data_IF_094617692292
#
_entry.id   IF_094617692292
#
_cell.length_a   1.000
_cell.length_b   1.000
_cell.length_c   1.000
_cell.angle_alpha   90.00
_cell.angle_beta   90.00
_cell.angle_gamma   90.00
#
_symmetry.space_group_name_H-M   'P 1'
#
loop_
_entity.id
_entity.type
_entity.pdbx_description
1 polymer ?
#
# COMPACT_ATOMS: atom_id res chain seq x y z
N UNK A 1 -29.04 -56.36 -23.33
CA UNK A 1 -29.89 -55.18 -22.96
C UNK A 1 -28.40 -54.78 -21.88
N UNK A 2 -28.71 -53.43 -21.84
CA UNK A 2 -28.08 -52.79 -20.79
C UNK A 2 -26.39 -52.49 -21.25
N UNK A 3 -26.40 -51.66 -21.90
CA UNK A 3 -26.12 -50.14 -21.47
C UNK A 3 -26.13 -49.10 -22.14
N UNK A 4 -26.45 -47.35 -21.50
CA UNK A 4 -26.07 -46.37 -21.96
C UNK A 4 -27.36 -45.60 -22.20
N UNK A 5 -28.09 -45.90 -21.01
CA UNK A 5 -28.84 -44.36 -20.62
C UNK A 5 -28.39 -43.60 -19.68
N UNK A 6 -27.30 -43.54 -18.81
CA UNK A 6 -26.77 -42.71 -18.10
C UNK A 6 -26.10 -41.86 -18.18
N UNK A 7 -25.40 -41.78 -19.47
CA UNK A 7 -24.50 -40.45 -19.91
C UNK A 7 -25.42 -39.28 -20.62
N UNK A 8 -26.37 -39.59 -21.29
CA UNK A 8 -27.38 -38.44 -21.75
C UNK A 8 -28.18 -37.79 -20.28
N UNK A 9 -28.13 -38.43 -19.04
CA UNK A 9 -28.79 -37.63 -18.24
C UNK A 9 -28.02 -36.14 -17.60
N UNK A 10 -26.86 -36.08 -17.77
CA UNK A 10 -25.69 -35.40 -16.84
C UNK A 10 -25.81 -34.11 -17.61
N UNK A 11 -25.88 -34.10 -19.37
CA UNK A 11 -26.15 -33.02 -20.04
C UNK A 11 -27.07 -31.70 -19.80
N UNK A 12 -28.16 -32.43 -19.49
CA UNK A 12 -30.17 -32.26 -19.51
C UNK A 12 -29.85 -31.59 -18.37
N UNK A 13 -29.60 -31.36 -17.09
CA UNK A 13 -29.73 -30.64 -16.20
C UNK A 13 -28.65 -29.33 -15.32
N UNK A 14 -28.26 -28.75 -16.21
CA UNK A 14 -27.91 -27.29 -15.51
C UNK A 14 -28.96 -26.50 -16.67
N UNK A 15 -30.42 -25.94 -16.41
CA UNK A 15 -30.23 -24.77 -16.91
C UNK A 15 -29.86 -23.30 -17.03
N UNK A 16 -29.80 -22.74 -18.27
CA UNK A 16 -29.01 -21.83 -18.79
C UNK A 16 -28.52 -21.19 -17.48
N UNK A 17 -29.26 -20.89 -16.85
CA UNK A 17 -29.41 -19.40 -15.77
C UNK A 17 -28.60 -20.14 -14.36
N UNK A 18 -28.58 -21.41 -14.31
CA UNK A 18 -27.97 -22.11 -13.14
C UNK A 18 -26.17 -22.08 -13.32
N UNK A 19 -26.25 -21.92 -14.94
CA UNK A 19 -24.64 -22.52 -15.26
C UNK A 19 -23.96 -20.69 -15.31
N UNK A 20 -25.09 -19.75 -15.50
CA UNK A 20 -24.26 -18.40 -15.76
C UNK A 20 -24.40 -18.17 -14.27
N UNK A 21 -24.85 -18.43 -13.51
CA UNK A 21 -24.85 -18.55 -11.90
C UNK A 21 -23.31 -18.95 -11.36
N UNK A 22 -23.03 -19.89 -11.69
CA UNK A 22 -22.16 -20.71 -11.29
C UNK A 22 -20.81 -19.95 -11.49
N UNK A 23 -20.95 -19.48 -13.04
CA UNK A 23 -19.50 -19.02 -13.77
C UNK A 23 -19.25 -17.91 -13.30
N UNK A 24 -20.34 -16.72 -12.61
CA UNK A 24 -20.45 -15.54 -12.05
C UNK A 24 -20.01 -15.92 -10.56
N UNK A 25 -19.78 -17.00 -9.97
CA UNK A 25 -19.60 -17.24 -8.63
C UNK A 25 -17.98 -17.40 -8.67
N UNK A 26 -17.75 -18.28 -9.38
CA UNK A 26 -16.18 -19.06 -10.22
C UNK A 26 -15.07 -17.63 -10.63
N UNK A 27 -15.91 -16.73 -11.05
CA UNK A 27 -15.16 -15.63 -11.61
C UNK A 27 -14.87 -14.11 -10.23
N UNK A 28 -16.14 -14.55 -9.59
CA UNK A 28 -15.97 -13.85 -8.25
C UNK A 28 -15.23 -14.39 -7.13
N UNK A 29 -14.82 -15.66 -7.22
CA UNK A 29 -13.55 -16.28 -6.36
C UNK A 29 -12.50 -16.14 -6.69
N UNK A 30 -12.28 -16.59 -8.02
CA UNK A 30 -10.83 -16.03 -8.99
C UNK A 30 -10.50 -14.66 -8.27
N UNK A 31 -11.10 -13.38 -8.57
CA UNK A 31 -11.41 -11.79 -7.98
C UNK A 31 -10.21 -12.01 -6.94
N UNK A 32 -11.11 -12.37 -5.76
CA UNK A 32 -11.03 -12.30 -4.26
C UNK A 32 -9.67 -13.13 -4.12
N UNK A 33 -9.69 -14.10 -4.28
CA UNK A 33 -8.02 -15.06 -4.19
C UNK A 33 -6.95 -13.90 -4.68
N UNK A 34 -7.49 -13.84 -5.94
CA UNK A 34 -5.88 -12.66 -6.63
C UNK A 34 -5.77 -11.40 -5.68
N UNK A 35 -7.06 -10.95 -5.17
CA UNK A 35 -7.16 -9.54 -4.47
C UNK A 35 -6.06 -10.34 -3.07
N UNK A 36 -6.52 -11.27 -2.12
CA UNK A 36 -5.92 -12.08 -0.83
C UNK A 36 -4.19 -12.34 -1.53
N UNK A 37 -4.23 -13.03 -3.11
CA UNK A 37 -2.48 -12.91 -3.11
C UNK A 37 -1.77 -12.26 -3.13
N UNK A 38 -2.08 -11.28 -3.18
CA UNK A 38 -1.58 -9.99 -3.47
C UNK A 38 -1.51 -9.05 -2.11
N UNK A 39 -2.23 -9.41 -1.20
CA UNK A 39 -2.47 -8.85 0.63
C UNK A 39 -1.29 -9.79 1.52
N UNK A 40 -1.20 -11.08 0.98
CA UNK A 40 -0.57 -11.60 1.38
C UNK A 40 0.87 -12.16 1.01
N UNK A 41 1.44 -11.87 0.27
CA UNK A 41 2.56 -12.45 -0.19
C UNK A 41 3.61 -11.56 0.58
N UNK A 42 4.97 -12.22 1.34
CA UNK A 42 5.08 -14.01 0.52
C UNK A 42 4.19 -15.09 1.44
N UNK A 43 3.50 -14.48 2.21
CA UNK A 43 2.98 -15.72 3.14
C UNK A 43 1.51 -16.32 2.61
N UNK A 44 1.49 -17.50 2.67
CA UNK A 44 0.40 -18.30 2.32
C UNK A 44 -1.13 -17.72 2.73
N UNK A 45 -2.13 -17.60 1.84
CA UNK A 45 -3.24 -17.07 2.29
C UNK A 45 -3.98 -18.68 3.25
N UNK A 46 -4.55 -17.58 4.41
CA UNK A 46 -5.18 -18.82 5.20
C UNK A 46 -6.07 -19.54 4.73
N UNK A 47 -6.40 -21.20 5.47
CA UNK A 47 -7.53 -21.35 4.76
C UNK A 47 -8.90 -21.28 5.52
N UNK A 48 -9.92 -20.71 4.47
CA UNK A 48 -11.18 -20.63 5.09
C UNK A 48 -12.31 -21.77 4.61
N UNK A 49 -13.60 -21.53 5.29
CA UNK A 49 -14.49 -22.20 4.20
C UNK A 49 -15.33 -21.44 3.13
N UNK A 50 -15.08 -22.28 2.02
CA UNK A 50 -16.00 -21.83 0.94
C UNK A 50 -17.47 -21.58 0.79
N UNK A 51 -17.81 -20.46 1.28
CA UNK A 51 -19.00 -20.35 1.50
C UNK A 51 -19.57 -19.19 0.49
N UNK A 52 -20.70 -19.29 0.69
CA UNK A 52 -21.92 -17.69 -0.21
C UNK A 52 -22.04 -16.54 0.73
N UNK A 53 -21.14 -16.31 2.01
CA UNK A 53 -21.63 -15.71 3.25
C UNK A 53 -20.18 -15.03 3.19
N UNK A 54 -18.93 -16.03 2.88
CA UNK A 54 -17.68 -15.80 2.87
C UNK A 54 -17.59 -14.47 1.97
N UNK A 55 -17.43 -15.43 0.53
CA UNK A 55 -17.46 -14.49 -0.38
C UNK A 55 -18.16 -13.47 -0.39
N UNK A 56 -19.55 -13.06 -0.14
CA UNK A 56 -20.11 -11.80 -0.06
C UNK A 56 -19.07 -10.96 1.08
N UNK A 57 -18.93 -11.34 1.99
CA UNK A 57 -18.01 -10.60 3.39
C UNK A 57 -16.44 -10.38 2.64
N UNK A 58 -15.81 -11.18 1.98
CA UNK A 58 -14.42 -10.84 1.27
C UNK A 58 -14.86 -9.91 -0.06
N UNK A 59 -15.86 -10.00 -0.89
CA UNK A 59 -15.98 -8.85 -1.77
C UNK A 59 -16.44 -7.73 -1.19
N UNK A 60 -17.04 -7.34 -0.08
CA UNK A 60 -17.74 -6.13 0.58
C UNK A 60 -16.36 -5.84 1.47
N UNK A 61 -15.15 -6.44 1.79
CA UNK A 61 -13.82 -6.04 2.35
C UNK A 61 -13.20 -5.80 1.36
N UNK A 62 -12.90 -6.13 0.34
CA UNK A 62 -12.71 -5.84 -1.06
C UNK A 62 -12.62 -4.69 -1.77
N UNK A 63 -13.58 -4.30 -1.76
CA UNK A 63 -14.41 -3.13 -2.04
C UNK A 63 -14.18 -2.13 -1.20
N UNK A 64 -14.59 -2.10 0.24
CA UNK A 64 -14.01 -1.08 1.31
C UNK A 64 -12.56 -0.74 1.26
N UNK A 65 -11.60 -1.92 1.18
CA UNK A 65 -10.55 -1.99 1.03
C UNK A 65 -9.65 -0.84 0.05
N UNK A 66 -10.76 -1.10 -1.55
CA UNK A 66 -10.06 -0.50 -2.18
C UNK A 66 -10.80 0.98 -2.55
N UNK A 67 -11.62 1.14 -1.54
CA UNK A 67 -12.23 2.47 -1.45
C UNK A 67 -11.59 3.37 -0.47
N UNK A 68 -10.58 2.59 0.47
CA UNK A 68 -9.91 3.01 1.40
C UNK A 68 -8.56 3.17 0.74
N UNK A 69 -8.07 2.57 -0.29
CA UNK A 69 -6.94 2.99 -0.93
C UNK A 69 -7.46 3.99 -1.71
N UNK A 70 -8.26 4.29 -2.47
CA UNK A 70 -8.42 5.81 -2.52
C UNK A 70 -8.56 6.83 -2.07
N UNK A 71 -9.22 6.48 -0.88
CA UNK A 71 -8.80 7.60 -0.07
C UNK A 71 -7.14 7.95 0.19
N UNK A 72 -6.61 7.11 0.73
CA UNK A 72 -5.31 7.31 0.77
C UNK A 72 -4.65 8.15 -0.26
N UNK A 73 -4.99 7.75 -1.64
CA UNK A 73 -3.96 8.36 -3.09
C UNK A 73 -4.82 9.69 -2.46
N UNK A 74 -6.43 10.20 -2.51
CA UNK A 74 -6.85 11.11 -2.44
C UNK A 74 -6.18 12.43 -1.13
N UNK A 75 -5.85 11.79 -0.27
CA UNK A 75 -5.46 12.41 0.85
C UNK A 75 -3.66 12.81 0.48
N UNK A 76 -2.83 12.07 -0.16
CA UNK A 76 -1.52 12.24 -0.92
C UNK A 76 -1.94 13.58 -1.71
N UNK A 77 -2.27 13.32 -2.85
CA UNK A 77 -2.35 14.58 -3.94
C UNK A 77 -2.66 15.55 -3.25
N UNK A 78 -3.79 15.92 -2.20
CA UNK A 78 -4.33 17.15 -1.86
C UNK A 78 -2.88 17.61 -0.68
N UNK A 79 -2.20 16.23 0.28
CA UNK A 79 -0.81 17.07 0.70
C UNK A 79 0.22 17.17 -0.24
N UNK A 80 0.23 16.86 -1.76
CA UNK A 80 1.05 17.45 -2.37
C UNK A 80 0.31 19.17 -2.98
N UNK A 81 -0.73 19.06 -3.14
CA UNK A 81 -1.25 20.77 -3.66
C UNK A 81 -0.69 21.50 -2.49
N UNK A 82 -1.20 21.12 -1.31
CA UNK A 82 -0.41 22.35 -0.34
C UNK A 82 0.36 22.43 -0.02
N UNK A 83 1.44 21.38 -0.33
CA UNK A 83 2.80 21.59 -0.15
C UNK A 83 3.29 22.80 -1.21
N UNK A 84 2.73 22.55 -2.73
CA UNK A 84 3.42 23.46 -3.64
C UNK A 84 2.54 24.89 -3.66
N UNK A 85 1.06 25.00 -2.63
CA UNK A 85 1.00 26.41 -2.56
C UNK A 85 1.47 27.03 -1.64
N UNK A 86 2.27 26.15 -0.81
CA UNK A 86 3.08 26.97 0.27
C UNK A 86 4.21 27.46 -0.04
N UNK A 87 4.89 26.68 -1.22
CA UNK A 87 6.24 27.13 -2.01
C UNK A 87 5.86 28.42 -2.89
N UNK A 88 4.66 28.49 -3.53
CA UNK A 88 4.82 29.35 -4.48
C UNK A 88 4.00 30.87 -3.83
N UNK A 89 3.81 30.62 -2.16
CA UNK A 89 3.43 31.34 -1.94
C UNK A 89 4.69 32.65 -1.19
N UNK A 90 5.63 31.50 -0.86
CA UNK A 90 6.83 32.20 0.28
C UNK A 90 7.59 32.65 -0.86
N UNK A 91 7.59 32.64 -2.42
CA UNK A 91 8.88 33.29 -3.29
C UNK A 91 7.67 34.22 -3.41
N UNK A 92 6.57 34.31 -3.69
CA UNK A 92 5.91 35.64 -4.23
C UNK A 92 6.20 37.03 -3.15
N UNK A 93 6.71 36.94 -2.12
CA UNK A 93 6.58 37.75 -0.57
C UNK A 93 8.51 38.48 -0.77
N UNK A 94 8.72 38.02 -1.54
CA UNK A 94 10.24 38.52 -1.96
C UNK A 94 10.52 39.83 -2.95
N UNK A 95 9.12 40.14 -3.59
CA UNK A 95 9.63 40.91 -4.58
C UNK A 95 8.51 42.47 -4.23
N UNK A 96 7.93 42.25 -3.24
CA UNK A 96 7.02 43.38 -3.01
C UNK A 96 7.03 44.19 -2.14
N UNK A 97 8.61 44.64 -1.53
CA UNK A 97 9.02 45.63 -1.07
C UNK A 97 10.17 46.64 -1.29
N UNK A 98 9.44 47.23 -2.78
CA UNK A 98 9.56 48.58 -2.92
C UNK A 98 8.04 49.48 -3.41
N UNK A 99 8.43 50.58 -3.56
CA UNK A 99 7.36 51.82 -4.05
C UNK A 99 5.14 51.44 -3.06
N UNK A 100 4.96 51.71 -2.29
CA UNK A 100 3.66 53.14 -2.35
C UNK A 100 4.24 53.52 -0.69
N UNK A 101 4.80 54.82 -1.01
CA UNK A 101 4.23 55.72 0.27
C UNK A 101 2.84 56.46 -0.41
N UNK A 102 1.97 56.73 0.53
CA UNK A 102 1.01 57.60 1.01
C UNK A 102 -0.48 57.45 1.23
N UNK A 103 -0.52 58.57 2.30
CA UNK A 103 -1.87 58.99 2.90
C UNK A 103 -3.25 58.00 3.26
N UNK A 104 -3.93 58.27 4.47
CA UNK A 104 -4.13 58.88 4.91
C UNK A 104 -4.88 58.86 5.38
N UNK A 105 -5.12 58.61 6.99
CA UNK A 105 -6.23 58.92 8.35
C UNK A 105 -7.71 57.82 7.71
N UNK A 106 -7.92 56.63 9.45
CA UNK A 106 -8.18 57.42 10.29
C UNK A 106 -8.84 56.10 11.85
N UNK A 107 -8.38 56.47 12.35
CA UNK A 107 -9.29 55.89 13.97
C UNK A 107 -8.72 54.40 14.34
N UNK A 108 -8.11 54.53 15.27
CA UNK A 108 -6.92 53.81 16.19
C UNK A 108 -8.18 53.32 17.25
N UNK A 109 -8.27 52.24 17.52
CA UNK A 109 -8.43 51.05 18.86
C UNK A 109 -9.13 49.96 18.88
N UNK A 110 -8.48 48.39 18.73
CA UNK A 110 -7.48 48.14 20.17
C UNK A 110 -7.27 46.95 19.54
N UNK A 111 -6.25 46.81 20.29
CA UNK A 111 -5.07 45.20 20.46
C UNK A 111 -4.44 45.00 19.73
N UNK A 112 -3.34 45.48 18.82
CA UNK A 112 -1.82 44.77 18.01
C UNK A 112 -1.26 44.91 19.74
N UNK A 113 -1.01 44.26 20.33
CA UNK A 113 0.14 43.84 21.31
C UNK A 113 -0.33 42.34 21.41
N UNK A 114 0.63 41.23 20.73
CA UNK A 114 1.61 40.11 21.19
C UNK A 114 2.02 39.34 19.83
N UNK A 115 3.23 40.15 19.51
CA UNK A 115 3.68 39.18 18.49
C UNK A 115 5.10 39.09 18.79
N UNK A 116 5.08 39.52 20.34
CA UNK A 116 6.61 39.06 21.10
C UNK A 116 6.68 38.08 22.01
N UNK A 117 5.23 37.35 22.33
CA UNK A 117 5.64 36.02 23.10
C UNK A 117 5.53 34.89 22.22
N UNK A 118 6.53 34.54 22.12
CA UNK A 118 7.07 32.91 21.50
C UNK A 118 5.45 31.76 21.98
N UNK A 119 5.51 32.08 22.82
CA UNK A 119 4.23 31.13 23.76
C UNK A 119 3.04 31.07 22.75
N UNK A 120 2.46 32.49 23.07
CA UNK A 120 1.35 32.73 22.25
C UNK A 120 1.29 32.29 20.58
N UNK A 121 2.42 32.33 19.89
CA UNK A 121 3.03 32.02 18.51
C UNK A 121 2.86 30.20 18.99
N UNK A 122 3.72 29.47 19.57
CA UNK A 122 3.35 28.16 20.21
C UNK A 122 2.14 28.08 20.19
N UNK A 123 1.15 28.60 20.83
CA UNK A 123 -0.22 27.99 21.26
C UNK A 123 -0.78 27.64 19.56
N UNK A 124 -0.94 28.84 19.17
CA UNK A 124 -1.20 28.95 17.67
C UNK A 124 -0.72 28.14 16.60
N UNK A 125 0.31 27.74 16.65
CA UNK A 125 0.94 26.50 15.88
C UNK A 125 0.38 25.15 16.70
N UNK A 126 0.32 25.50 17.25
CA UNK A 126 -0.16 23.72 18.02
C UNK A 126 -1.47 23.60 17.91
N UNK A 127 -2.30 25.09 18.03
CA UNK A 127 -3.57 25.06 17.94
C UNK A 127 -4.35 24.54 16.25
N UNK A 128 -3.35 25.16 15.38
CA UNK A 128 -3.62 24.87 13.78
C UNK A 128 -3.34 23.63 13.18
N UNK A 129 -2.22 23.00 13.68
CA UNK A 129 -1.80 21.53 14.02
C UNK A 129 -3.29 20.43 13.66
N UNK A 130 -3.09 19.41 12.78
CA UNK A 130 -3.94 18.17 13.05
C UNK A 130 -3.47 17.61 14.31
N UNK A 131 -4.43 16.71 15.26
CA UNK A 131 -4.38 15.93 16.48
C UNK A 131 -3.17 14.66 16.15
N UNK A 132 -2.88 14.22 15.03
CA UNK A 132 -1.64 13.57 14.77
C UNK A 132 -0.60 14.16 14.58
N UNK A 133 -0.30 15.18 14.30
CA UNK A 133 0.38 16.49 13.77
C UNK A 133 1.55 16.57 15.45
N UNK A 134 0.19 16.86 15.79
CA UNK A 134 0.28 17.35 17.52
C UNK A 134 1.72 16.21 18.53
N UNK A 135 0.70 15.25 18.36
CA UNK A 135 1.76 14.16 18.72
C UNK A 135 2.50 13.80 18.44
N UNK A 136 2.61 13.61 17.44
CA UNK A 136 3.71 13.10 16.53
C UNK A 136 5.33 14.46 16.88
N UNK A 137 4.62 15.70 17.45
CA UNK A 137 5.76 16.65 17.63
C UNK A 137 5.89 16.86 19.50
N UNK A 138 5.12 16.46 20.00
CA UNK A 138 5.08 15.64 21.73
C UNK A 138 6.21 14.75 21.56
N UNK A 139 6.09 13.57 20.78
CA UNK A 139 6.84 12.30 20.41
C UNK A 139 8.54 12.72 20.20
N UNK A 140 8.54 13.73 18.71
CA UNK A 140 9.26 14.06 18.73
C UNK A 140 10.49 15.18 20.04
N UNK A 141 9.48 15.60 20.32
CA UNK A 141 10.23 16.97 21.96
C UNK A 141 10.40 16.05 23.19
N UNK A 142 10.08 14.95 23.30
CA UNK A 142 9.95 13.90 24.35
C UNK A 142 11.32 13.11 23.74
N UNK A 143 11.66 12.74 22.53
CA UNK A 143 12.31 12.09 22.11
C UNK A 143 13.91 12.91 22.55
N UNK A 144 13.50 14.31 21.78
CA UNK A 144 15.00 15.38 21.58
C UNK A 144 15.04 15.31 23.19
N UNK A 145 14.45 15.50 24.00
CA UNK A 145 14.83 15.51 25.46
C UNK A 145 15.44 14.39 26.07
N UNK A 146 15.28 13.47 25.73
CA UNK A 146 15.58 11.84 25.68
C UNK A 146 17.11 11.93 25.12
N UNK A 147 17.17 12.55 23.91
CA UNK A 147 18.19 12.53 23.03
C UNK A 147 19.35 14.10 24.10
N UNK A 148 18.61 14.44 24.85
CA UNK A 148 19.95 15.27 25.41
C UNK A 148 19.84 16.82 24.66
N UNK A 149 19.04 17.05 23.97
CA UNK A 149 18.55 18.49 23.43
C UNK A 149 18.20 19.54 24.37
N UNK A 150 18.54 19.92 25.54
CA UNK A 150 18.78 21.08 26.34
C UNK A 150 18.98 22.19 25.61
N UNK A 151 18.24 22.91 25.61
CA UNK A 151 18.46 24.26 24.50
C UNK A 151 19.57 24.80 26.01
N UNK A 152 20.67 24.71 26.11
CA UNK A 152 21.62 25.88 26.68
C UNK A 152 21.67 26.93 26.52
N UNK A 153 20.95 27.46 27.38
CA UNK A 153 21.04 29.28 26.97
C UNK A 153 22.17 30.00 27.29
N UNK A 154 23.14 30.70 26.55
CA UNK A 154 23.87 31.82 26.49
C UNK A 154 25.20 31.25 25.49
N UNK A 155 25.40 31.69 24.44
CA UNK A 155 26.32 32.71 24.42
C UNK A 155 25.91 32.96 22.57
N UNK A 156 26.47 33.93 21.91
CA UNK A 156 26.12 34.52 21.06
C UNK A 156 26.79 34.13 19.75
N UNK A 157 26.26 33.88 18.72
CA UNK A 157 27.85 34.04 17.41
C UNK A 157 28.34 32.49 17.51
N UNK A 158 27.44 31.74 16.26
CA UNK A 158 27.48 30.36 16.24
C UNK A 158 27.04 29.47 15.71
N UNK A 159 25.52 29.14 15.51
CA UNK A 159 24.03 28.40 15.00
C UNK A 159 24.35 27.77 14.16
N UNK A 160 25.68 27.85 13.21
CA UNK A 160 25.72 27.18 11.46
C UNK A 160 26.20 25.75 11.68
N UNK A 161 27.14 25.83 12.22
CA UNK A 161 28.12 24.15 12.51
C UNK A 161 27.81 23.49 13.51
N UNK A 162 26.90 23.41 14.31
CA UNK A 162 27.20 22.91 15.31
C UNK A 162 25.47 21.87 15.01
N UNK A 163 24.58 22.53 14.36
CA UNK A 163 23.45 21.75 14.04
C UNK A 163 23.83 20.92 12.71
N UNK A 164 24.89 20.82 11.89
CA UNK A 164 25.53 20.34 10.92
C UNK A 164 26.09 19.05 11.45
N UNK A 165 26.91 19.06 12.49
CA UNK A 165 27.50 17.96 13.01
C UNK A 165 26.65 16.73 14.21
N UNK A 166 25.14 17.84 14.63
CA UNK A 166 24.48 16.81 15.09
C UNK A 166 23.91 16.23 14.19
N UNK A 167 22.95 16.67 12.84
CA UNK A 167 22.45 15.78 12.07
C UNK A 167 23.26 14.52 11.07
N UNK A 168 24.82 14.87 11.43
CA UNK A 168 25.91 13.84 10.97
C UNK A 168 26.04 12.81 11.49
N UNK A 169 25.77 13.29 12.92
CA UNK A 169 26.38 12.35 13.85
C UNK A 169 24.60 11.27 13.74
N UNK A 170 23.69 12.00 14.10
CA UNK A 170 22.23 11.42 14.05
C UNK A 170 22.12 10.36 12.31
N UNK A 171 22.90 10.80 11.61
CA UNK A 171 22.90 10.11 10.21
C UNK A 171 23.89 9.22 10.30
N UNK A 172 25.01 9.34 10.91
CA UNK A 172 26.29 8.25 11.40
C UNK A 172 25.31 7.22 12.29
N UNK A 173 24.78 7.29 13.12
CA UNK A 173 24.04 6.42 13.93
C UNK A 173 23.00 5.63 13.00
N UNK A 174 21.88 6.25 12.63
CA UNK A 174 21.14 5.73 11.86
C UNK A 174 21.88 4.94 10.81
N UNK A 175 22.48 5.10 10.14
CA UNK A 175 23.65 3.32 9.19
C UNK A 175 24.17 3.07 9.92
N UNK A 176 25.01 3.14 10.86
CA UNK A 176 25.43 2.54 12.21
C UNK A 176 24.47 1.00 13.02
N UNK A 177 22.98 1.55 13.22
CA UNK A 177 22.56 0.66 14.05
C UNK A 177 22.30 -0.77 12.90
N UNK A 178 21.64 -0.29 11.43
CA UNK A 178 21.58 -1.70 10.71
C UNK A 178 22.50 -2.44 10.87
N UNK A 179 23.94 -1.99 11.11
CA UNK A 179 25.17 -2.45 10.56
C UNK A 179 25.00 -3.50 11.64
N UNK A 180 25.09 -2.48 13.17
CA UNK A 180 25.03 -3.32 13.99
C UNK A 180 23.82 -4.68 14.84
N UNK A 181 22.75 -4.71 13.93
CA UNK A 181 21.66 -5.36 14.08
C UNK A 181 22.23 -6.54 12.79
N UNK A 182 22.61 -6.38 11.99
CA UNK A 182 23.27 -7.28 11.06
C UNK A 182 24.51 -8.18 11.60
N UNK A 183 25.28 -7.49 12.52
CA UNK A 183 26.20 -8.14 12.88
C UNK A 183 25.57 -9.11 13.79
N UNK A 184 24.53 -8.98 14.93
CA UNK A 184 24.32 -9.19 16.02
C UNK A 184 23.62 -10.66 15.38
N UNK A 185 22.92 -10.37 14.75
CA UNK A 185 21.88 -11.51 13.73
C UNK A 185 22.83 -12.44 13.20
N UNK A 186 23.89 -12.13 12.65
CA UNK A 186 24.70 -13.06 12.25
C UNK A 186 25.38 -14.11 13.28
N UNK A 187 25.64 -12.97 14.35
CA UNK A 187 26.52 -13.68 15.40
C UNK A 187 25.12 -14.50 16.27
N UNK A 188 24.29 -14.69 16.49
CA UNK A 188 23.00 -15.20 16.33
C UNK A 188 22.77 -16.37 16.38
N UNK A 189 22.79 -16.38 14.34
CA UNK A 189 22.55 -17.61 13.70
C UNK A 189 24.07 -18.43 13.61
N UNK A 190 25.01 -17.81 13.83
CA UNK A 190 26.08 -18.63 14.99
C UNK A 190 26.19 -19.27 16.14
N UNK A 191 25.21 -19.10 16.53
CA UNK A 191 25.21 -19.97 18.05
C UNK A 191 24.38 -20.54 17.81
N UNK A 192 22.97 -20.61 16.67
CA UNK A 192 22.29 -21.44 16.80
C UNK A 192 22.79 -22.84 15.53
N UNK A 193 24.00 -22.01 14.84
CA UNK A 193 24.81 -23.39 14.57
C UNK A 193 25.72 -23.99 15.39
N UNK A 194 26.22 -23.83 16.27
CA UNK A 194 27.00 -23.97 17.60
C UNK A 194 25.96 -24.94 18.09
N UNK A 195 24.88 -24.49 18.65
CA UNK A 195 23.41 -25.21 19.26
C UNK A 195 23.44 -26.45 18.83
N UNK A 196 23.26 -26.32 17.46
CA UNK A 196 22.82 -27.68 16.77
C UNK A 196 23.74 -28.71 16.26
N UNK A 197 25.23 -27.76 16.31
CA UNK A 197 26.35 -29.76 16.16
C UNK A 197 26.35 -29.94 17.38
N UNK A 198 26.28 -29.20 18.86
CA UNK A 198 26.00 -29.40 20.29
C UNK A 198 24.98 -30.41 19.88
N UNK A 199 24.10 -30.35 19.73
CA UNK A 199 23.02 -31.01 20.05
C UNK A 199 23.08 -32.63 19.05
N UNK A 200 23.55 -32.14 17.68
CA UNK A 200 24.15 -33.38 17.52
C UNK A 200 25.23 -34.28 17.62
N UNK A 201 26.13 -33.73 18.34
CA UNK A 201 26.98 -34.47 19.17
C UNK A 201 26.76 -35.29 20.63
N UNK A 202 25.90 -34.08 21.01
CA UNK A 202 24.69 -35.41 22.17
C UNK A 202 24.30 -36.37 21.82
N UNK A 203 23.35 -36.62 20.63
CA UNK A 203 22.63 -37.38 19.73
C UNK A 203 23.61 -38.56 20.18
N UNK A 204 24.64 -38.47 19.51
CA UNK A 204 25.78 -39.02 18.90
C UNK A 204 26.39 -39.89 19.91
N UNK A 205 26.92 -38.70 20.79
CA UNK A 205 27.02 -39.51 22.34
C UNK A 205 26.40 -40.29 23.06
N UNK A 206 25.10 -40.43 22.88
CA UNK A 206 23.75 -40.77 23.26
C UNK A 206 24.07 -42.16 22.62
N UNK A 207 24.17 -42.24 21.58
CA UNK A 207 23.82 -43.56 20.32
C UNK A 207 25.28 -44.14 20.82
N UNK A 208 26.14 -43.85 21.11
CA UNK A 208 27.50 -44.33 21.10
C UNK A 208 27.43 -45.23 22.68
N UNK A 209 27.22 -44.48 23.70
CA UNK A 209 26.52 -45.15 25.17
C UNK A 209 25.28 -45.97 25.17
N UNK A 210 24.53 -45.80 24.39
CA UNK A 210 23.04 -46.86 24.23
C UNK A 210 23.93 -48.17 23.30
N UNK A 211 25.07 -47.89 22.49
CA UNK A 211 25.28 -49.14 21.64
C UNK A 211 26.35 -49.69 22.73
N UNK A 212 27.00 -48.68 23.49
CA UNK A 212 28.21 -50.01 24.03
C UNK A 212 27.36 -50.46 24.88
N UNK A 213 26.11 -49.76 26.19
CA UNK A 213 24.83 -51.13 26.98
C UNK A 213 24.42 -51.99 26.23
N UNK A 214 24.30 -51.70 25.25
CA UNK A 214 23.65 -53.28 24.67
C UNK A 214 24.77 -53.96 23.73
N UNK A 215 25.98 -53.80 23.51
CA UNK A 215 27.26 -54.49 23.95
C UNK A 215 27.22 -55.53 24.56
N UNK A 216 27.26 -54.95 26.08
CA UNK A 216 27.04 -55.92 27.21
C UNK A 216 26.35 -56.80 27.62
N UNK A 217 25.01 -56.82 26.45
CA UNK A 217 24.22 -57.37 26.58
C UNK A 217 23.92 -58.36 25.92
N UNK A 218 24.03 -58.64 24.65
CA UNK A 218 24.38 -59.37 23.62
C UNK A 218 25.50 -60.13 23.56
N UNK A 219 26.47 -60.29 24.65
CA UNK A 219 27.78 -61.43 24.34
C UNK A 219 27.15 -62.53 24.57
N UNK A 220 25.95 -63.13 24.84
CA UNK A 220 25.85 -64.45 25.01
C UNK A 220 24.64 -64.78 24.05
N UNK A 221 24.41 -64.71 23.03
CA UNK A 221 24.14 -66.06 21.80
C UNK A 221 24.01 -65.88 21.20
N UNK A 222 24.95 -67.16 20.12
CA UNK A 222 24.66 -67.68 18.94
C UNK A 222 25.67 -67.00 17.41
N UNK A 223 26.49 -67.15 16.94
CA UNK A 223 26.72 -68.26 16.36
C UNK A 223 25.74 -68.50 15.11
N UNK A 224 26.55 -68.91 14.00
CA UNK A 224 25.93 -69.43 12.47
C UNK A 224 24.59 -68.32 11.97
N UNK A 225 25.19 -68.26 10.50
CA UNK A 225 25.82 -68.46 9.75
C UNK A 225 25.51 -68.07 7.82
N UNK A 226 26.57 -67.98 7.35
CA UNK A 226 26.27 -68.20 5.46
C UNK A 226 26.04 -67.38 4.61
N UNK A 227 26.42 -66.27 3.85
CA UNK A 227 26.52 -66.07 2.78
C UNK A 227 25.26 -66.75 1.44
N UNK A 228 25.24 -65.24 0.89
CA UNK A 228 24.45 -65.66 -0.38
C UNK A 228 24.62 -64.33 -0.80
N UNK A 229 25.07 -64.15 -2.05
CA UNK A 229 24.36 -63.54 -3.41
C UNK A 229 23.44 -64.32 -4.19
N UNK A 230 22.64 -63.26 -5.04
CA UNK A 230 23.23 -63.43 -6.64
C UNK A 230 22.32 -62.05 -7.21
N UNK A 231 22.83 -61.66 -8.75
CA UNK A 231 22.45 -61.01 -9.22
C UNK A 231 20.71 -61.04 -10.40
N UNK A 232 21.23 -59.34 -11.04
CA UNK A 232 19.55 -59.49 -11.93
C UNK A 232 19.29 -58.45 -12.22
N UNK A 233 19.70 -57.71 -13.38
CA UNK A 233 19.66 -58.12 -14.97
C UNK A 233 17.90 -57.43 -15.67
N UNK A 234 17.96 -56.60 -16.30
CA UNK A 234 16.68 -55.96 -17.58
C UNK A 234 16.25 -54.96 -16.94
N UNK A 235 16.08 -53.96 -18.56
CA UNK A 235 16.34 -54.63 -19.79
C UNK A 235 14.95 -53.33 -20.04
N UNK A 236 15.33 -52.69 -21.38
CA UNK A 236 14.48 -51.71 -22.06
C UNK A 236 14.53 -50.21 -22.15
N UNK A 237 15.20 -49.90 -23.56
CA UNK A 237 14.00 -49.39 -24.41
C UNK A 237 13.13 -48.50 -24.55
N UNK A 238 12.70 -47.20 -25.06
CA UNK A 238 13.44 -46.32 -26.36
C UNK A 238 12.19 -45.21 -26.32
N UNK A 239 12.92 -44.24 -27.39
CA UNK A 239 11.78 -43.14 -28.02
C UNK A 239 10.78 -42.59 -27.55
N UNK A 240 11.48 -40.96 -28.17
CA UNK A 240 9.97 -40.40 -29.03
C UNK A 240 11.04 -38.91 -28.99
N UNK A 241 11.22 -38.35 -30.54
CA UNK A 241 11.21 -37.07 -30.66
C UNK A 241 10.54 -36.42 -31.58
N UNK A 242 9.77 -34.94 -31.37
CA UNK A 242 9.39 -34.73 -31.91
C UNK A 242 9.90 -33.72 -33.11
N UNK A 243 9.37 -33.00 -34.59
CA UNK A 243 10.09 -32.98 -35.94
C UNK A 243 10.76 -31.25 -36.38
N UNK A 244 11.39 -31.17 -37.28
CA UNK A 244 11.34 -30.15 -37.88
C UNK A 244 10.92 -29.51 -38.99
N UNK A 245 10.48 -28.87 -39.49
CA UNK A 245 10.06 -27.91 -40.63
C UNK A 245 10.19 -28.77 -41.72
N UNK A 246 9.81 -27.60 -43.01
CA UNK A 246 10.41 -27.45 -44.16
C UNK A 246 10.14 -25.85 -44.71
N UNK A 247 11.49 -25.56 -45.33
CA UNK A 247 11.08 -24.40 -45.71
C UNK A 247 12.27 -24.38 -47.47
N UNK A 248 11.18 -24.07 -48.21
CA UNK A 248 12.12 -24.43 -49.52
C UNK A 248 12.76 -22.98 -50.16
N UNK A 249 14.06 -23.15 -50.42
CA UNK A 249 14.86 -22.21 -51.35
C UNK A 249 15.10 -22.97 -52.51
N UNK A 250 15.08 -22.25 -53.81
CA UNK A 250 15.52 -23.12 -54.92
C UNK A 250 16.55 -22.43 -55.30
N UNK A 251 17.57 -23.08 -55.35
CA UNK A 251 19.06 -23.03 -56.16
C UNK A 251 18.65 -23.67 -57.96
N UNK A 252 18.67 -22.29 -58.89
CA UNK A 252 18.97 -22.85 -60.36
C UNK A 252 20.22 -22.26 -60.30
N UNK A 253 20.71 -23.32 -61.07
CA UNK A 253 22.29 -23.70 -62.25
C UNK A 253 22.16 -23.41 -63.42
N UNK A 254 22.40 -22.26 -64.08
CA UNK A 254 22.50 -22.62 -65.82
C UNK A 254 24.00 -22.26 -66.14
N UNK A 255 24.30 -22.72 -67.22
CA UNK A 255 26.09 -22.82 -67.89
C UNK A 255 26.79 -21.75 -68.56
N UNK A 256 27.58 -21.97 -67.93
CA UNK A 256 29.01 -21.23 -68.80
C UNK A 256 28.93 -21.07 -70.56
N UNK A 257 29.24 -20.23 -70.83
CA UNK A 257 29.57 -20.23 -72.29
C UNK A 257 31.36 -19.01 -72.26
N UNK A 258 32.05 -19.45 -72.49
CA UNK A 258 33.66 -18.78 -72.28
C UNK A 258 33.41 -17.83 -73.57
N UNK A 259 33.40 -16.44 -73.19
CA UNK A 259 34.65 -15.59 -74.16
C UNK A 259 34.53 -13.93 -73.39
N UNK A 260 35.75 -13.59 -73.21
CA UNK A 260 35.80 -12.06 -73.85
C UNK A 260 35.84 -11.12 -72.07
N UNK A 261 37.20 -10.69 -71.57
CA UNK A 261 37.70 -9.52 -71.75
C UNK A 261 37.61 -9.04 -70.04
N UNK A 262 38.31 -8.92 -69.13
CA UNK A 262 39.21 -8.85 -67.56
C UNK A 262 38.69 -7.11 -67.42
N UNK A 263 37.69 -6.58 -67.42
CA UNK A 263 37.14 -5.45 -67.23
C UNK A 263 36.03 -4.37 -66.09
N UNK A 264 35.32 -5.87 -66.13
CA UNK A 264 33.50 -5.18 -65.47
C UNK A 264 33.54 -6.30 -64.10
N UNK A 265 34.90 -6.33 -63.48
CA UNK A 265 34.72 -7.04 -62.16
C UNK A 265 33.94 -5.98 -60.90
N UNK A 266 34.26 -4.72 -61.09
CA UNK A 266 34.02 -3.38 -59.98
C UNK A 266 32.37 -2.52 -60.09
N UNK A 267 31.72 -2.76 -61.48
CA UNK A 267 30.40 -2.23 -61.93
C UNK A 267 29.84 -3.26 -61.58
N UNK A 268 29.73 -4.78 -61.19
CA UNK A 268 28.64 -5.86 -61.26
C UNK A 268 28.86 -6.09 -59.32
N UNK A 269 29.69 -5.42 -58.52
CA UNK A 269 29.81 -5.54 -57.06
C UNK A 269 29.42 -4.38 -57.15
N UNK A 270 29.28 -2.85 -57.55
CA UNK A 270 28.36 -1.88 -57.07
C UNK A 270 26.84 -1.93 -57.61
N UNK A 271 26.45 -2.61 -58.78
CA UNK A 271 25.24 -3.27 -58.79
C UNK A 271 24.45 -4.13 -57.60
N UNK A 272 25.18 -5.11 -57.09
CA UNK A 272 24.79 -6.33 -56.61
C UNK A 272 24.70 -5.35 -55.06
N UNK A 273 25.50 -4.34 -54.65
CA UNK A 273 25.78 -3.65 -53.21
C UNK A 273 24.09 -2.81 -53.08
N UNK A 274 24.03 -1.86 -54.24
CA UNK A 274 23.04 -0.94 -54.33
C UNK A 274 21.57 -1.99 -54.40
N UNK A 275 21.69 -2.86 -55.18
CA UNK A 275 20.46 -3.74 -55.13
C UNK A 275 20.03 -4.72 -53.37
N UNK A 276 21.32 -4.91 -53.09
CA UNK A 276 21.13 -5.17 -51.41
C UNK A 276 20.37 -4.34 -50.84
N UNK A 277 20.92 -3.38 -51.01
CA UNK A 277 20.67 -1.82 -49.91
C UNK A 277 18.99 -1.57 -50.79
N UNK A 278 18.82 -1.77 -51.99
CA UNK A 278 16.91 -1.24 -52.16
C UNK A 278 16.29 -2.40 -51.62
N UNK A 279 16.57 -3.52 -51.37
CA UNK A 279 15.70 -4.57 -51.18
C UNK A 279 15.95 -4.20 -49.02
N UNK A 280 16.96 -3.70 -48.51
CA UNK A 280 16.83 -3.57 -47.23
C UNK A 280 15.61 -2.31 -47.02
N UNK A 281 15.93 -1.21 -47.53
CA UNK A 281 14.83 -0.16 -47.43
C UNK A 281 13.87 -0.86 -48.25
N UNK A 282 13.22 -1.47 -48.97
CA UNK A 282 11.78 -1.90 -48.99
C UNK A 282 11.74 -2.48 -47.90
N UNK A 283 12.34 -3.38 -46.69
CA UNK A 283 11.79 -4.31 -45.70
C UNK A 283 11.47 -3.16 -44.73
N UNK A 284 12.62 -2.12 -44.56
CA UNK A 284 12.49 -1.01 -43.61
C UNK A 284 11.07 -0.11 -43.85
N UNK A 285 10.65 -0.05 -45.31
CA UNK A 285 9.60 0.72 -45.47
C UNK A 285 8.68 -0.06 -44.83
N UNK A 286 8.13 -1.35 -45.54
CA UNK A 286 7.07 -2.59 -45.33
C UNK A 286 6.74 -2.92 -43.17
N UNK A 287 8.10 -2.73 -42.66
CA UNK A 287 8.24 -2.58 -41.23
C UNK A 287 7.50 -0.93 -41.02
N UNK A 288 7.82 -0.08 -40.97
CA UNK A 288 7.19 1.37 -40.65
C UNK A 288 5.91 1.54 -41.07
N UNK A 289 5.15 0.91 -42.34
CA UNK A 289 4.36 0.81 -42.63
C UNK A 289 2.87 0.27 -41.69
N UNK A 290 3.78 -1.11 -41.06
CA UNK A 290 3.22 -1.97 -40.41
C UNK A 290 2.95 -1.59 -38.84
N UNK A 291 4.27 -0.65 -38.65
CA UNK A 291 4.16 0.11 -37.57
C UNK A 291 3.08 1.33 -37.01
N UNK A 292 3.11 1.85 -38.79
CA UNK A 292 1.96 3.00 -38.69
C UNK A 292 0.87 2.80 -38.73
N UNK A 293 0.14 1.39 -39.03
CA UNK A 293 -0.74 1.36 -39.02
C UNK A 293 -1.56 0.98 -37.58
N UNK A 294 -0.09 -0.13 -37.19
CA UNK A 294 -0.44 -0.14 -35.91
C UNK A 294 -1.03 0.87 -34.40
N UNK A 295 -0.02 2.05 -34.70
CA UNK A 295 -0.19 3.36 -33.91
C UNK A 295 -1.97 3.75 -34.49
N UNK A 296 -1.92 3.66 -35.68
CA UNK A 296 -3.34 4.18 -36.10
C UNK A 296 -4.12 3.81 -35.97
N UNK A 297 -4.58 2.17 -35.19
CA UNK A 297 -5.21 1.64 -34.39
C UNK A 297 -5.39 1.60 -33.44
N UNK A 298 -4.43 2.29 -32.54
CA UNK A 298 -4.01 2.15 -31.21
C UNK A 298 -4.84 3.73 -30.66
N UNK A 299 -4.85 4.59 -31.55
CA UNK A 299 -4.87 6.00 -31.50
C UNK A 299 -6.44 5.75 -31.58
N UNK A 300 -6.94 5.52 -32.36
CA UNK A 300 -8.70 4.77 -32.59
C UNK A 300 -8.89 4.33 -31.63
N UNK A 301 -8.56 2.97 -30.71
CA UNK A 301 -8.87 2.69 -29.40
C UNK A 301 -8.90 3.56 -28.32
N UNK A 302 -7.88 4.26 -28.71
CA UNK A 302 -7.66 5.32 -27.50
C UNK A 302 -8.80 6.02 -28.02
N UNK A 303 -9.17 6.81 -28.47
CA UNK A 303 -10.14 7.77 -28.76
C UNK A 303 -11.60 7.18 -28.25
N UNK A 304 -12.06 5.68 -28.96
CA UNK A 304 -12.93 5.35 -28.29
C UNK A 304 -13.13 4.78 -27.08
N UNK A 305 -11.88 5.04 -26.85
CA UNK A 305 -12.15 4.66 -24.97
C UNK A 305 -12.30 6.10 -24.22
N UNK A 306 -11.94 7.19 -25.12
CA UNK A 306 -11.85 8.25 -24.34
C UNK A 306 -13.70 9.16 -24.81
N UNK A 307 -14.01 8.34 -25.81
CA UNK A 307 -15.76 8.92 -25.86
C UNK A 307 -16.28 7.84 -25.08
N UNK A 308 -15.78 6.79 -25.27
CA UNK A 308 -17.05 6.03 -24.18
C UNK A 308 -16.92 6.12 -22.56
N UNK A 309 -15.45 6.81 -22.82
CA UNK A 309 -15.31 6.91 -21.10
C UNK A 309 -16.08 8.80 -20.79
N UNK A 310 -16.06 9.39 -21.69
CA UNK A 310 -16.85 10.40 -21.79
C UNK A 310 -18.38 10.08 -21.52
N UNK A 311 -18.87 9.33 -21.87
CA UNK A 311 -20.42 8.97 -21.95
C UNK A 311 -20.95 7.85 -20.51
N UNK A 312 -19.31 7.17 -20.07
CA UNK A 312 -19.59 6.50 -19.02
C UNK A 312 -18.69 6.47 -17.82
N UNK A 313 -18.11 7.66 -17.80
CA UNK A 313 -17.81 8.44 -16.50
C UNK A 313 -18.41 9.85 -16.07
N UNK A 314 -19.40 9.69 -15.62
CA UNK A 314 -20.39 10.93 -14.50
C UNK A 314 -19.40 11.33 -13.50
N UNK A 315 -17.94 10.82 -13.76
CA UNK A 315 -17.51 11.60 -12.15
C UNK A 315 -16.59 12.74 -12.89
N UNK A 316 -16.34 13.19 -13.91
CA UNK A 316 -16.94 14.67 -13.60
C UNK A 316 -18.05 15.51 -12.81
N UNK A 317 -17.96 16.49 -11.61
CA UNK A 317 -19.28 16.35 -10.81
C UNK A 317 -19.64 17.79 -11.78
N UNK A 318 -21.05 17.89 -12.15
CA UNK A 318 -20.97 18.97 -12.42
C UNK A 318 -20.92 20.33 -11.83
N UNK A 319 -20.94 21.60 -11.98
CA UNK A 319 -20.67 22.34 -11.04
C UNK A 319 -21.96 22.90 -10.00
N UNK A 320 -23.20 22.26 -10.92
CA UNK A 320 -24.12 22.19 -9.95
C UNK A 320 -24.32 21.14 -8.96
N UNK A 321 -24.01 19.48 -9.08
CA UNK A 321 -23.80 18.68 -8.11
C UNK A 321 -22.38 19.04 -7.02
N UNK A 322 -21.65 19.47 -7.38
CA UNK A 322 -20.79 20.21 -6.37
C UNK A 322 -21.55 21.22 -5.61
N UNK A 323 -22.11 22.47 -6.11
CA UNK A 323 -22.83 23.15 -5.55
C UNK A 323 -23.87 22.23 -4.46
N UNK A 324 -24.58 21.37 -4.53
CA UNK A 324 -25.03 20.54 -3.61
C UNK A 324 -24.75 20.06 -2.51
N UNK A 325 -23.27 19.41 -3.01
CA UNK A 325 -22.74 18.30 -2.02
C UNK A 325 -22.28 19.46 -1.00
N UNK A 326 -21.98 21.02 -1.49
CA UNK A 326 -21.69 21.75 -0.42
C UNK A 326 -22.69 22.33 0.82
N UNK A 327 -23.88 23.03 -0.08
CA UNK A 327 -25.12 23.19 0.42
C UNK A 327 -25.74 21.78 1.91
N UNK A 328 -25.44 20.17 1.41
CA UNK A 328 -25.48 19.24 2.46
C UNK A 328 -24.23 19.49 3.55
N UNK A 329 -23.40 19.28 2.71
CA UNK A 329 -21.97 19.86 4.07
C UNK A 329 -21.85 20.61 4.80
N UNK A 330 -22.71 21.97 4.68
CA UNK A 330 -22.97 22.78 5.96
C UNK A 330 -24.29 22.44 6.56
N UNK A 331 -25.26 22.10 5.88
CA UNK A 331 -26.33 21.28 6.84
C UNK A 331 -25.77 20.55 7.81
N UNK A 332 -24.78 18.94 7.40
CA UNK A 332 -24.73 18.36 8.07
C UNK A 332 -23.43 19.45 9.52
N UNK A 333 -22.67 19.76 8.85
CA UNK A 333 -21.89 20.94 9.74
C UNK A 333 -22.84 21.70 11.08
N UNK A 334 -23.51 22.04 10.76
CA UNK A 334 -24.89 22.73 11.26
C UNK A 334 -25.03 21.66 12.52
N UNK A 335 -25.44 20.81 12.04
CA UNK A 335 -25.87 19.32 12.97
C UNK A 335 -24.95 19.34 13.86
N UNK A 336 -23.94 18.91 13.31
CA UNK A 336 -22.72 18.72 14.69
C UNK A 336 -22.49 19.54 14.93
N UNK A 337 -22.45 21.03 15.21
CA UNK A 337 -22.29 21.79 15.82
C UNK A 337 -23.37 22.34 17.36
N UNK A 338 -24.49 21.93 16.38
CA UNK A 338 -26.13 21.39 17.64
C UNK A 338 -25.66 20.41 18.03
N UNK A 339 -25.34 18.93 17.87
CA UNK A 339 -25.08 17.92 18.60
C UNK A 339 -24.03 18.28 19.95
N UNK A 340 -23.03 19.04 19.36
CA UNK A 340 -21.54 19.44 20.30
C UNK A 340 -22.00 20.07 21.01
N UNK A 341 -22.56 21.15 21.43
CA UNK A 341 -23.35 22.45 22.04
C UNK A 341 -24.34 21.14 22.67
N UNK A 342 -25.23 20.31 22.51
CA UNK A 342 -25.84 19.50 23.48
C UNK A 342 -24.87 18.66 24.17
N UNK A 343 -23.62 18.01 23.74
CA UNK A 343 -23.54 16.94 24.50
C UNK A 343 -22.20 18.11 25.59
N UNK A 344 -21.90 19.17 25.38
CA UNK A 344 -21.15 20.03 26.07
C UNK A 344 -22.28 20.18 27.86
N UNK A 345 -23.31 20.40 27.05
CA UNK A 345 -24.22 20.39 28.08
C UNK A 345 -24.33 19.40 28.88
N UNK A 346 -24.26 18.22 28.76
CA UNK A 346 -24.13 17.02 29.66
C UNK A 346 -22.79 16.80 30.00
N UNK A 347 -21.52 17.49 29.69
CA UNK A 347 -20.25 17.71 30.01
C UNK A 347 -19.96 17.72 31.37
N UNK A 348 -20.91 18.49 32.47
CA UNK A 348 -20.88 18.61 33.66
C UNK A 348 -21.53 17.33 34.48
N UNK A 349 -21.88 16.28 33.60
CA UNK A 349 -22.49 14.96 34.56
C UNK A 349 -21.77 13.82 34.48
N UNK A 350 -21.63 12.97 35.53
CA UNK A 350 -20.36 12.03 35.32
C UNK A 350 -21.12 11.15 34.31
N UNK A 351 -19.42 10.33 33.80
CA UNK A 351 -20.02 9.41 33.02
C UNK A 351 -20.61 8.20 33.23
N UNK A 352 -21.23 8.14 34.60
CA UNK A 352 -21.94 6.52 35.17
C UNK A 352 -23.61 7.00 34.88
N UNK A 353 -24.30 6.41 35.03
CA UNK A 353 -25.83 6.57 34.77
C UNK A 353 -26.58 6.57 36.27
N UNK A 354 -25.84 6.38 37.07
CA UNK A 354 -25.95 6.02 38.29
C UNK A 354 -25.50 7.32 39.20
N UNK A 355 -24.56 7.74 39.04
CA UNK A 355 -24.03 8.77 39.39
C UNK A 355 -24.66 10.06 38.88
N UNK A 356 -25.17 10.22 38.13
CA UNK A 356 -25.34 11.03 37.21
C UNK A 356 -26.55 11.67 37.72
N UNK A 357 -27.35 10.02 37.96
CA UNK A 357 -28.95 10.08 38.72
C UNK A 357 -29.06 10.68 39.93
N UNK A 358 -28.26 10.30 40.80
CA UNK A 358 -27.89 10.79 42.57
C UNK A 358 -27.42 12.15 42.39
N UNK A 359 -26.67 12.67 41.00
CA UNK A 359 -26.36 14.00 41.38
C UNK A 359 -27.84 15.44 40.49
N UNK A 360 -28.84 14.34 39.92
CA UNK A 360 -29.69 14.86 39.47
C UNK A 360 -30.93 15.18 40.61
N UNK A 361 -30.95 13.95 41.30
CA UNK A 361 -31.84 14.02 42.55
C UNK A 361 -31.57 15.00 43.41
N UNK A 362 -29.76 15.19 43.78
CA UNK A 362 -29.92 16.50 44.92
C UNK A 362 -29.80 17.54 44.12
N UNK A 363 -29.77 18.15 42.82
CA UNK A 363 -30.09 19.33 42.23
C UNK A 363 -31.64 19.61 42.54
N UNK A 364 -32.68 18.95 42.01
CA UNK A 364 -33.65 18.68 42.68
C UNK A 364 -34.44 18.95 44.18
N UNK A 365 -33.78 18.00 44.79
CA UNK A 365 -33.78 18.42 46.57
C UNK A 365 -33.71 19.61 46.47
N UNK A 366 -32.49 20.59 46.51
CA UNK A 366 -31.72 21.81 46.68
C UNK A 366 -33.02 22.73 46.11
N UNK A 367 -33.04 22.55 45.00
CA UNK A 367 -34.18 23.39 44.31
C UNK A 367 -36.07 23.34 45.00
N UNK A 368 -36.13 22.16 45.42
CA UNK A 368 -37.21 22.32 46.21
C UNK A 368 -36.85 23.12 47.23
N UNK A 369 -36.32 22.83 47.88
CA UNK A 369 -35.64 23.55 49.35
C UNK A 369 -35.69 24.96 49.07
N UNK A 370 -35.07 25.43 47.76
CA UNK A 370 -35.46 26.70 47.48
C UNK A 370 -36.75 27.28 47.09
N UNK A 371 -37.62 26.79 46.46
CA UNK A 371 -39.01 26.84 46.67
C UNK A 371 -39.79 27.21 47.53
N UNK A 372 -39.30 25.96 48.52
CA UNK A 372 -40.39 25.88 49.61
C UNK A 372 -39.90 27.57 50.53
N UNK A 373 -38.58 27.56 50.75
CA UNK A 373 -38.13 28.37 50.97
C UNK A 373 -38.83 30.13 50.40
N UNK A 374 -39.05 30.03 49.18
CA UNK A 374 -39.44 31.65 48.56
C UNK A 374 -40.98 31.89 48.88
N UNK A 375 -41.63 30.50 48.86
CA UNK A 375 -42.80 30.55 49.33
C UNK A 375 -43.31 31.15 50.91
N UNK A 376 -42.52 30.37 51.37
CA UNK A 376 -42.17 30.89 53.07
C UNK A 376 -42.59 32.49 53.11
N UNK A 377 -41.36 32.81 52.64
CA UNK A 377 -40.57 33.84 52.56
C UNK A 377 -42.47 35.17 51.82
N UNK A 378 -43.16 34.54 50.57
CA UNK A 378 -44.02 34.77 50.03
C UNK A 378 -44.79 34.89 51.11
N UNK A 379 -45.12 33.69 51.95
CA UNK A 379 -46.70 33.68 52.61
C UNK A 379 -46.36 34.83 53.93
N UNK A 380 -45.07 35.20 54.17
CA UNK A 380 -44.76 35.92 55.54
C UNK A 380 -45.02 37.60 54.66
N UNK A 381 -44.84 37.90 53.33
CA UNK A 381 -45.01 39.02 52.99
C UNK A 381 -47.15 39.40 52.57
N UNK A 382 -47.47 38.32 52.20
CA UNK A 382 -48.83 38.14 51.87
C UNK A 382 -49.79 38.28 53.65
N UNK A 383 -49.09 38.50 54.60
CA UNK A 383 -49.59 38.00 55.81
C UNK A 383 -49.65 38.91 56.69
N UNK A 384 -49.30 40.19 56.34
CA UNK A 384 -48.49 41.82 57.11
C UNK A 384 -49.75 42.90 55.62
#
# INVERSE_FOLDING_TARGET
>A
MRFNLAEESFAMQASPSKARAEALESHSWSLVLEWLSKLYHPSPIPAFERNSFTLQALQSLMGENIAAERLRDLVYEAQIEELFTTTTTTTNEKDKDKDTLSAQNDSTNTTTTTTKDPRNLLYRIRSSLSKPSRTALDSISEAAVIAGCSASSSSAGGSSRQNKTILQDLQSHITSLPIQLFKLETQLESIDDLISNLQGEIEQFQKSTSSTKNKSRTRSRRKDRSTTVPSGTGGGRSISSPPQTPTTLSTMTFPNDDDDEDEDDEDDRHYTTLHAETVQHQRETKQLTIKCAEYTERIASLERQASVSSSTTTNEPTLADVAEKQVLVTQKRKRVEHLGKKILQFHSLPPDLDASRTEVRRAQAELELLKNKRDDLFAQLGSS
#
